data_IF_438538005146
#
_entry.id   IF_438538005146
#
_cell.length_a   1.000
_cell.length_b   1.000
_cell.length_c   1.000
_cell.angle_alpha   90.00
_cell.angle_beta   90.00
_cell.angle_gamma   90.00
#
_symmetry.space_group_name_H-M   'P 1'
#
loop_
_entity.id
_entity.type
_entity.pdbx_description
1 polymer ?
#
# COMPACT_ATOMS: atom_id res chain seq x y z
N UNK A 1 0.09 -1.77 3.97
CA UNK A 1 0.95 -0.70 4.80
C UNK A 1 2.13 -1.07 5.92
N UNK A 2 1.81 -2.00 6.61
CA UNK A 2 2.76 -2.46 7.36
C UNK A 2 4.21 -3.55 6.36
N UNK A 3 4.18 -4.11 5.37
CA UNK A 3 4.53 -4.82 4.19
C UNK A 3 5.48 -3.81 3.88
N UNK A 4 4.71 -2.63 3.56
CA UNK A 4 5.16 -0.99 2.32
C UNK A 4 6.00 -0.72 3.14
N UNK A 5 6.13 -0.37 4.51
CA UNK A 5 6.77 0.49 5.55
C UNK A 5 7.79 -0.23 6.49
N UNK A 6 7.62 -1.95 6.57
CA UNK A 6 8.71 -2.57 7.01
C UNK A 6 8.19 -2.66 8.74
N UNK A 7 6.93 -2.47 8.84
CA UNK A 7 7.14 -2.50 10.24
C UNK A 7 5.66 -3.34 10.75
N UNK A 8 5.53 -3.40 12.01
CA UNK A 8 4.47 -4.64 12.57
C UNK A 8 3.70 -3.92 12.27
N UNK A 9 2.41 -5.01 12.33
CA UNK A 9 0.56 -4.60 11.89
C UNK A 9 0.43 -3.42 12.68
N UNK A 10 0.31 -4.19 13.87
CA UNK A 10 -0.65 -3.35 15.02
C UNK A 10 0.29 -2.25 15.00
N UNK A 11 1.53 -1.44 14.81
CA UNK A 11 1.71 -0.25 14.57
C UNK A 11 1.10 0.72 13.35
N UNK A 12 1.24 -0.45 12.37
CA UNK A 12 0.41 0.35 11.15
C UNK A 12 -0.94 0.81 11.32
N UNK A 13 -1.72 -0.37 11.95
CA UNK A 13 -3.14 0.12 12.35
C UNK A 13 -3.28 1.22 13.19
N UNK A 14 -2.74 1.41 14.53
CA UNK A 14 -2.41 2.58 15.36
C UNK A 14 -2.26 3.99 14.48
N UNK A 15 -0.53 3.47 13.67
CA UNK A 15 -1.01 4.90 12.90
C UNK A 15 -1.51 5.90 12.31
N UNK A 16 -3.01 4.83 11.90
CA UNK A 16 -4.04 5.03 10.86
C UNK A 16 -4.86 5.53 11.38
N UNK A 17 -4.94 5.22 13.03
CA UNK A 17 -5.93 5.43 14.35
C UNK A 17 -5.58 6.41 14.56
N UNK A 18 -4.65 7.04 14.55
CA UNK A 18 -3.69 8.24 15.58
C UNK A 18 -4.47 9.26 14.38
N UNK A 19 -4.02 9.02 13.45
CA UNK A 19 -4.39 10.48 12.39
C UNK A 19 -5.41 10.55 11.40
N UNK A 20 -6.29 9.94 12.59
CA UNK A 20 -7.72 9.99 12.32
C UNK A 20 -8.37 10.34 13.46
N UNK A 21 -8.41 11.76 14.69
CA UNK A 21 -8.94 11.94 15.13
C UNK A 21 -10.59 11.45 15.80
N UNK A 22 -11.33 11.69 14.51
CA UNK A 22 -12.80 11.34 14.38
C UNK A 22 -13.11 10.17 14.41
N UNK A 23 -12.12 9.28 14.07
CA UNK A 23 -12.21 7.62 14.15
C UNK A 23 -13.42 7.09 14.74
N UNK A 24 -14.34 6.34 14.17
CA UNK A 24 -15.03 5.88 15.30
C UNK A 24 -13.91 4.47 15.86
N UNK A 25 -14.64 4.47 17.32
CA UNK A 25 -14.09 3.39 17.87
C UNK A 25 -14.33 2.23 17.52
N UNK A 26 -15.53 1.77 16.80
CA UNK A 26 -16.00 0.63 16.09
C UNK A 26 -15.40 0.26 14.59
N UNK A 27 -14.45 1.09 14.32
CA UNK A 27 -13.78 0.96 12.83
C UNK A 27 -13.21 -0.11 13.21
N UNK A 28 -13.61 -1.29 11.95
CA UNK A 28 -12.57 -2.05 11.78
C UNK A 28 -11.70 -2.63 10.67
N UNK A 29 -11.05 -1.57 10.24
CA UNK A 29 -9.88 -1.24 9.36
C UNK A 29 -10.47 -0.72 8.10
N UNK A 30 -11.19 -0.28 7.52
CA UNK A 30 -11.82 -0.07 6.12
C UNK A 30 -10.43 1.62 6.12
N UNK A 31 -9.80 1.37 5.10
CA UNK A 31 -8.87 2.48 5.08
C UNK A 31 -8.85 3.23 3.51
N UNK A 32 -9.26 4.52 3.58
CA UNK A 32 -8.65 5.03 2.39
C UNK A 32 -7.36 5.67 1.75
N UNK A 33 -7.24 5.69 0.43
CA UNK A 33 -6.22 5.88 -0.46
C UNK A 33 -5.06 6.91 0.20
N UNK A 34 -5.51 8.31 0.78
CA UNK A 34 -5.00 9.26 1.48
C UNK A 34 -4.53 8.88 2.55
N UNK A 35 -5.48 7.70 3.66
CA UNK A 35 -5.07 7.51 4.77
C UNK A 35 -3.81 6.83 4.73
N UNK A 36 -4.04 5.91 3.73
CA UNK A 36 -2.71 4.55 3.50
C UNK A 36 -1.30 5.51 3.13
N UNK A 37 -1.25 6.41 2.43
CA UNK A 37 0.17 7.39 2.16
C UNK A 37 0.27 8.43 3.17
N UNK A 38 -0.49 9.01 4.32
CA UNK A 38 -0.51 9.99 4.93
C UNK A 38 0.16 8.89 6.39
N UNK A 39 -0.05 8.05 6.79
CA UNK A 39 0.43 6.75 7.59
C UNK A 39 1.97 6.35 7.43
N UNK A 40 2.05 5.89 5.72
CA UNK A 40 3.55 5.47 4.87
C UNK A 40 4.08 6.94 5.29
N UNK A 41 3.96 7.92 5.10
CA UNK A 41 4.87 9.25 5.37
C UNK A 41 4.57 9.25 6.93
N UNK A 42 4.55 8.98 7.63
CA UNK A 42 3.99 9.28 9.05
C UNK A 42 5.15 8.01 10.08
N UNK A 43 5.39 7.28 8.95
CA UNK A 43 5.85 6.03 9.49
C UNK A 43 7.81 6.00 8.43
N UNK A 44 7.53 7.23 7.98
CA UNK A 44 9.14 7.64 7.78
C UNK A 44 9.33 7.01 6.41
N UNK A 45 8.37 6.27 5.47
CA UNK A 45 8.61 6.33 3.97
C UNK A 45 8.35 7.04 3.03
N UNK A 46 9.00 7.01 2.34
CA UNK A 46 8.85 8.01 0.97
C UNK A 46 7.90 7.65 0.29
N UNK A 47 6.52 8.18 -0.41
CA UNK A 47 5.76 7.97 -1.51
C UNK A 47 5.62 9.08 -2.29
N UNK A 48 5.46 8.29 -3.49
CA UNK A 48 5.90 9.00 -4.87
C UNK A 48 5.06 8.23 -5.71
N UNK A 49 3.93 9.00 -5.83
CA UNK A 49 2.46 8.82 -7.38
C UNK A 49 3.05 8.65 -8.23
N UNK A 50 2.89 7.64 -8.75
CA UNK A 50 3.09 7.11 -10.21
C UNK A 50 1.80 7.43 -10.78
N UNK A 51 2.59 8.57 -12.63
CA UNK A 51 1.41 8.62 -13.36
C UNK A 51 0.61 7.52 -14.15
N UNK A 52 -0.63 7.26 -14.13
CA UNK A 52 -0.86 5.77 -15.11
C UNK A 52 -2.42 6.12 -15.81
N UNK A 53 -2.30 6.03 -17.14
CA UNK A 53 -3.78 6.19 -17.97
C UNK A 53 -4.45 4.85 -18.44
N UNK A 54 -5.58 4.95 -17.10
CA UNK A 54 -6.77 3.76 -18.05
C UNK A 54 -5.87 2.45 -18.53
N UNK A 55 -4.79 1.15 -17.36
CA UNK A 55 -4.54 0.35 -17.57
C UNK A 55 -4.94 -0.53 -16.06
N UNK A 56 -5.23 -1.69 -16.43
CA UNK A 56 -5.24 -2.87 -15.50
C UNK A 56 -3.82 -3.51 -14.69
N UNK A 57 -4.11 -3.95 -13.32
CA UNK A 57 -3.17 -4.58 -12.81
C UNK A 57 -1.68 -5.15 -12.95
N UNK A 58 -2.60 -6.14 -13.83
CA UNK A 58 -1.57 -6.99 -15.03
C UNK A 58 -0.77 -5.93 -15.77
N UNK A 59 -0.85 -5.03 -16.52
CA UNK A 59 -0.45 -4.28 -17.42
C UNK A 59 0.60 -2.87 -16.14
N UNK A 60 -0.27 -2.47 -15.50
CA UNK A 60 0.68 -1.75 -14.43
C UNK A 60 1.57 -2.60 -13.96
N UNK A 61 1.45 -3.98 -13.33
CA UNK A 61 2.44 -4.88 -13.08
C UNK A 61 4.04 -4.60 -14.05
N UNK A 62 3.52 -4.90 -14.87
CA UNK A 62 4.71 -5.25 -16.28
C UNK A 62 5.16 -4.08 -16.58
N UNK A 63 4.58 -2.85 -16.86
CA UNK A 63 5.16 -1.99 -17.50
C UNK A 63 5.82 -0.63 -16.50
N UNK A 64 4.97 -0.50 -15.15
CA UNK A 64 5.49 0.66 -14.03
C UNK A 64 6.45 0.21 -12.89
N UNK A 65 6.63 -1.28 -12.53
CA UNK A 65 6.88 -1.80 -11.83
C UNK A 65 8.60 -2.32 -12.07
N UNK A 66 9.62 -1.94 -10.83
CA UNK A 66 10.81 -2.43 -11.27
C UNK A 66 11.13 -3.02 -10.20
N UNK A 67 12.11 -4.28 -10.46
CA UNK A 67 12.80 -5.50 -9.92
C UNK A 67 13.40 -4.72 -8.42
N UNK A 68 12.73 -5.42 -7.22
CA UNK A 68 13.22 -4.98 -5.82
C UNK A 68 12.73 -3.38 -5.80
N UNK A 69 11.00 -3.03 -5.98
CA UNK A 69 10.97 -1.99 -5.60
C UNK A 69 9.48 -2.08 -5.10
N UNK A 70 8.56 -1.76 -3.76
CA UNK A 70 7.34 -1.73 -3.55
C UNK A 70 6.51 -0.70 -3.66
N UNK A 71 5.04 -0.75 -4.32
CA UNK A 71 4.30 -0.03 -4.76
C UNK A 71 3.05 -0.43 -3.58
N UNK A 72 2.32 0.62 -3.49
CA UNK A 72 1.23 0.98 -2.74
C UNK A 72 0.14 0.90 -4.61
N UNK A 73 -0.93 -0.10 -4.51
CA UNK A 73 -1.52 -0.02 -5.74
C UNK A 73 -3.38 0.09 -5.11
N UNK A 74 -4.21 0.52 -5.77
CA UNK A 74 -5.29 0.62 -5.40
C UNK A 74 -6.55 0.09 -6.60
N UNK A 75 -7.40 -0.91 -6.23
CA UNK A 75 -7.88 -1.03 -8.03
C UNK A 75 -9.08 -1.10 -6.82
N UNK A 76 -10.46 -0.44 -7.92
CA UNK A 76 -11.71 -0.15 -7.49
C UNK A 76 -11.54 0.56 -6.01
N UNK A 77 -11.52 0.64 -5.11
CA UNK A 77 -11.83 0.47 -4.10
C UNK A 77 -10.86 -0.01 -2.87
N UNK A 78 -10.08 -1.10 -3.31
CA UNK A 78 -9.02 -2.23 -2.54
C UNK A 78 -7.46 -1.36 -2.52
N UNK A 79 -6.71 -0.95 -1.75
CA UNK A 79 -5.39 -0.65 -1.61
C UNK A 79 -4.75 -2.58 -1.23
N UNK A 80 -3.90 -2.33 -1.89
CA UNK A 80 -2.95 -3.57 -2.08
C UNK A 80 -1.71 -3.16 -2.20
N UNK A 81 -0.37 -3.91 -1.56
CA UNK A 81 1.29 -3.98 -1.85
C UNK A 81 1.42 -4.30 -2.84
N UNK A 82 1.86 -4.12 -4.17
CA UNK A 82 2.20 -5.00 -4.87
C UNK A 82 4.08 -5.06 -4.84
N UNK A 83 5.05 -6.51 -4.87
CA UNK A 83 6.47 -5.91 -4.45
C UNK A 83 6.87 -7.46 -5.61
N UNK A 84 7.68 -7.26 -6.47
CA UNK A 84 7.75 -8.29 -7.79
C UNK A 84 7.26 -9.00 -8.23
N UNK A 85 5.92 -8.30 -8.47
CA UNK A 85 4.51 -9.03 -9.54
C UNK A 85 4.00 -9.73 -8.28
N UNK A 86 4.00 -10.08 -7.16
CA UNK A 86 3.49 -10.40 -5.96
C UNK A 86 2.55 -9.57 -5.26
N UNK A 87 0.92 -9.67 -5.40
CA UNK A 87 0.43 -8.67 -4.29
C UNK A 87 0.27 -9.14 -3.26
N UNK A 88 0.27 -8.53 -1.81
CA UNK A 88 0.18 -8.68 -0.98
C UNK A 88 -1.19 -8.24 0.02
N UNK A 89 -1.87 -9.10 0.01
CA UNK A 89 -3.43 -8.39 0.99
C UNK A 89 -4.09 -8.89 2.14
N UNK A 90 -5.12 -9.26 2.50
CA UNK A 90 -5.52 -9.51 4.14
C UNK A 90 -5.60 -11.25 3.66
N UNK A 91 -5.46 -11.79 2.37
CA UNK A 91 -5.71 -13.09 2.18
C UNK A 91 -3.94 -13.58 1.33
N UNK A 92 -3.27 -12.79 1.80
CA UNK A 92 -1.70 -13.44 1.96
C UNK A 92 -1.10 -12.72 0.52
N UNK A 93 -0.12 -13.26 0.41
CA UNK A 93 0.71 -12.99 -0.74
C UNK A 93 -0.15 -14.13 -2.33
N UNK A 94 -0.08 -13.35 -3.57
CA UNK A 94 -0.32 -13.94 -4.61
C UNK A 94 0.27 -13.44 -5.88
N UNK A 95 0.74 -14.11 -6.86
CA UNK A 95 1.55 -13.24 -8.12
C UNK A 95 0.19 -13.28 -9.14
N UNK A 96 0.42 -11.30 -9.63
CA UNK A 96 -0.58 -10.99 -10.20
C UNK A 96 -1.22 -11.51 -11.29
N UNK A 97 -0.56 -11.96 -11.71
CA UNK A 97 -1.24 -13.02 -13.24
C UNK A 97 -1.86 -14.19 -12.68
N UNK A 98 -2.10 -14.47 -11.45
CA UNK A 98 -3.19 -15.49 -11.26
C UNK A 98 -4.28 -14.55 -10.25
N UNK A 99 -3.75 -13.27 -9.72
CA UNK A 99 -5.00 -12.69 -8.74
C UNK A 99 -6.31 -12.54 -9.62
N UNK A 100 -7.40 -12.43 -8.89
CA UNK A 100 -8.26 -12.25 -8.92
C UNK A 100 -8.94 -10.55 -10.05
N UNK A 101 -7.83 -9.72 -9.32
CA UNK A 101 -8.39 -8.25 -9.61
C UNK A 101 -7.45 -8.36 -10.53
N UNK A 102 -6.54 -9.11 -11.30
CA UNK A 102 -5.37 -8.82 -12.08
C UNK A 102 -6.14 -8.15 -13.47
N UNK A 103 -7.22 -7.99 -13.94
CA UNK A 103 -7.49 -7.40 -15.07
C UNK A 103 -8.82 -6.05 -14.19
N UNK A 104 -8.58 -5.60 -13.03
CA UNK A 104 -9.23 -4.37 -12.84
C UNK A 104 -8.18 -3.21 -13.24
N UNK A 105 -9.23 -1.88 -13.09
CA UNK A 105 -8.25 -0.69 -13.46
C UNK A 105 -8.18 -0.10 -11.83
N UNK A 106 -6.40 0.23 -11.75
CA UNK A 106 -5.68 0.43 -11.18
C UNK A 106 -5.85 1.77 -11.39
N UNK A 107 -6.66 2.90 -10.01
CA UNK A 107 -7.20 4.06 -9.86
C UNK A 107 -6.15 5.13 -9.59
N UNK A 108 -5.39 4.76 -8.07
CA UNK A 108 -4.17 5.06 -8.12
C UNK A 108 -3.26 4.00 -7.46
N UNK A 109 -1.84 4.86 -7.96
CA UNK A 109 -0.82 4.15 -7.39
C UNK A 109 0.50 4.81 -7.25
N UNK A 110 1.58 4.09 -5.88
CA UNK A 110 2.77 5.35 -5.73
C UNK A 110 3.90 3.80 -5.27
N UNK A 111 4.77 4.56 -5.72
CA UNK A 111 6.05 3.90 -5.09
C UNK A 111 6.23 4.15 -3.67
N UNK A 112 6.94 3.33 -2.96
CA UNK A 112 6.99 3.37 -1.67
C UNK A 112 8.45 3.02 -1.62
N UNK A 113 9.24 3.91 -1.06
CA UNK A 113 10.59 3.26 -0.01
C UNK A 113 10.14 3.40 1.05
N UNK A 114 10.82 2.03 1.98
CA UNK A 114 10.63 2.09 3.79
C UNK A 114 11.92 3.13 4.24
N UNK A 115 11.71 3.53 5.26
CA UNK A 115 12.40 4.19 5.98
C UNK A 115 14.08 3.54 6.21
N UNK A 116 14.86 4.35 5.83
CA UNK A 116 16.37 3.85 6.38
C UNK A 116 16.83 3.66 7.82
N UNK A 117 17.15 2.05 8.10
CA UNK A 117 16.99 2.02 9.19
C UNK A 117 15.98 1.83 10.40
N UNK A 118 15.04 0.99 9.62
CA UNK A 118 13.64 0.46 10.10
C UNK A 118 12.91 1.51 10.97
N UNK A 119 11.75 0.76 11.81
CA UNK A 119 10.50 1.79 12.32
C UNK A 119 11.17 2.85 13.33
N UNK A 120 10.75 4.02 12.90
CA UNK A 120 11.30 5.34 14.27
C UNK A 120 10.85 4.43 15.70
N UNK A 121 12.20 4.72 16.11
CA UNK A 121 11.50 4.48 18.18
C UNK A 121 10.64 5.10 18.01
N UNK A 122 9.42 4.32 18.94
CA UNK A 122 8.38 5.48 19.26
C UNK A 122 9.12 5.76 20.95
N UNK A 123 9.16 6.15 21.17
CA UNK A 123 8.86 7.18 22.82
C UNK A 123 8.18 7.49 22.87
#
# INVERSE_FOLDING_TARGET
MAVLAGVPFDLAWETVRRLDPKRSPRWRGTTWWYEQRAALRHLGAKVEELPHKGMTLAKFADQHTVKGAAYLVNVTSHCMALIDGVLVDQRGPMPVAEHPARRQRVKYSARVTPPVGGPPNHD
#
